data_IF_069609003886
#
_entry.id   IF_069609003886
#
_cell.length_a   1.000
_cell.length_b   1.000
_cell.length_c   1.000
_cell.angle_alpha   90.00
_cell.angle_beta   90.00
_cell.angle_gamma   90.00
#
_symmetry.space_group_name_H-M   'P 1'
#
loop_
_entity.id
_entity.type
_entity.pdbx_description
1 polymer ?
#
# COMPACT_ATOMS: atom_id res chain seq x y z
N UNK A 1 -1.85 30.92 2.12
CA UNK A 1 -2.82 30.02 1.67
C UNK A 1 -1.60 29.14 1.31
N UNK A 2 -2.20 27.89 1.84
CA UNK A 2 -0.98 26.71 1.14
C UNK A 2 -1.26 26.57 -0.58
N UNK A 3 -0.19 26.02 -1.06
CA UNK A 3 0.06 25.74 -2.33
C UNK A 3 -1.27 24.64 -2.53
N UNK A 4 -2.36 24.70 -3.19
CA UNK A 4 -3.31 23.59 -3.49
C UNK A 4 -2.92 23.21 -4.97
N UNK A 5 -2.26 21.77 -5.73
CA UNK A 5 -1.98 21.06 -6.46
C UNK A 5 -3.62 20.76 -6.92
N UNK A 6 -3.62 20.74 -8.31
CA UNK A 6 -5.07 20.49 -8.83
C UNK A 6 -4.48 19.86 -9.99
N UNK A 7 -5.60 19.25 -10.59
CA UNK A 7 -5.65 18.80 -11.86
C UNK A 7 -4.92 17.02 -11.38
N UNK A 8 -4.59 16.55 -10.60
CA UNK A 8 -4.33 15.06 -9.71
C UNK A 8 -5.09 13.85 -11.06
N UNK A 9 -4.52 13.15 -11.53
CA UNK A 9 -4.85 12.52 -12.75
C UNK A 9 -5.54 10.87 -11.64
N UNK A 10 -6.52 10.10 -12.23
CA UNK A 10 -7.60 9.69 -11.81
C UNK A 10 -7.49 8.38 -12.51
N UNK A 11 -7.39 7.07 -12.13
CA UNK A 11 -7.72 5.75 -12.32
C UNK A 11 -8.84 5.40 -12.46
N UNK A 12 -9.92 4.48 -13.27
CA UNK A 12 -10.84 3.95 -13.15
C UNK A 12 -10.53 2.75 -12.94
N UNK A 13 -11.35 2.17 -11.82
CA UNK A 13 -11.74 1.01 -11.08
C UNK A 13 -12.20 0.24 -12.44
N UNK A 14 -12.37 -0.93 -11.79
CA UNK A 14 -13.35 -2.17 -12.91
C UNK A 14 -15.00 -1.58 -12.36
N UNK A 15 -15.38 -1.05 -11.77
CA UNK A 15 -16.38 -0.61 -11.26
C UNK A 15 -17.01 0.45 -12.81
N UNK A 16 -16.20 1.12 -12.74
CA UNK A 16 -16.25 2.17 -13.61
C UNK A 16 -15.89 3.90 -12.84
N UNK A 17 -16.11 3.55 -11.58
CA UNK A 17 -15.55 4.79 -10.80
C UNK A 17 -13.95 5.28 -10.67
N UNK A 18 -13.98 6.30 -10.91
CA UNK A 18 -12.76 7.17 -10.65
C UNK A 18 -12.23 7.08 -9.57
N UNK A 19 -11.09 6.85 -9.03
CA UNK A 19 -10.38 7.21 -7.82
C UNK A 19 -8.89 8.05 -8.38
N UNK A 20 -8.16 8.83 -6.79
CA UNK A 20 -6.86 9.26 -7.35
C UNK A 20 -5.85 8.40 -7.97
N UNK A 21 -5.33 8.69 -8.73
CA UNK A 21 -3.88 8.05 -9.06
C UNK A 21 -2.57 8.36 -8.19
N UNK A 22 -2.52 9.11 -7.05
CA UNK A 22 -1.48 8.83 -5.66
C UNK A 22 -2.41 8.87 -4.58
N UNK A 23 -1.74 8.24 -3.54
CA UNK A 23 -2.37 8.19 -2.45
C UNK A 23 -1.19 8.30 -1.26
N UNK A 24 -1.69 8.68 -0.04
CA UNK A 24 -0.44 9.53 0.96
C UNK A 24 -0.29 7.81 1.80
N UNK A 25 0.67 7.44 1.83
CA UNK A 25 0.96 6.30 3.15
C UNK A 25 0.97 7.10 4.20
N UNK A 26 0.24 6.22 5.16
CA UNK A 26 0.33 6.74 6.85
C UNK A 26 1.18 5.87 7.77
N UNK A 27 1.80 4.92 7.74
CA UNK A 27 3.05 4.33 7.94
C UNK A 27 4.32 5.13 8.43
N UNK A 28 4.50 5.65 9.42
CA UNK A 28 5.30 6.43 10.41
C UNK A 28 6.59 5.48 10.17
N UNK A 29 6.91 4.09 9.64
CA UNK A 29 8.02 3.74 9.95
C UNK A 29 8.85 3.29 11.34
N UNK A 30 7.70 3.51 12.36
CA UNK A 30 8.58 3.44 13.76
C UNK A 30 9.21 4.75 13.82
N UNK A 31 9.35 5.87 13.26
CA UNK A 31 10.27 7.23 13.29
C UNK A 31 9.82 8.64 13.94
N UNK A 32 8.27 8.03 13.49
CA UNK A 32 7.51 9.43 13.52
C UNK A 32 6.09 9.21 14.14
N UNK A 33 6.07 10.04 15.19
CA UNK A 33 4.40 9.45 16.33
C UNK A 33 3.23 9.90 15.38
N UNK A 34 2.82 9.34 16.41
CA UNK A 34 1.20 9.58 15.00
C UNK A 34 0.71 10.98 15.12
N UNK A 35 1.35 11.98 16.05
CA UNK A 35 0.59 13.68 16.06
C UNK A 35 1.92 13.82 14.77
N UNK A 36 2.36 13.88 14.42
CA UNK A 36 3.40 14.12 13.19
C UNK A 36 2.77 13.21 11.83
N UNK A 37 2.43 11.97 12.25
CA UNK A 37 1.55 12.09 10.98
C UNK A 37 0.17 12.42 10.95
N UNK A 38 -0.45 12.52 11.71
CA UNK A 38 -1.58 13.29 11.68
C UNK A 38 -1.59 14.55 10.67
N UNK A 39 -0.34 15.76 11.43
CA UNK A 39 -0.46 17.08 11.00
C UNK A 39 0.50 16.74 9.34
N UNK A 40 0.73 15.92 9.12
CA UNK A 40 1.46 15.56 7.51
C UNK A 40 0.12 15.39 6.97
N UNK A 41 -1.07 14.37 7.65
CA UNK A 41 -2.61 14.01 6.34
C UNK A 41 -3.04 15.48 6.63
N UNK A 42 -3.24 16.25 6.96
CA UNK A 42 -3.68 17.88 7.22
C UNK A 42 -3.18 18.41 5.94
N UNK A 43 -2.01 18.64 6.39
CA UNK A 43 -1.19 19.60 5.72
C UNK A 43 -1.42 18.74 3.92
N UNK A 44 -1.20 17.73 3.86
CA UNK A 44 -1.48 17.14 2.77
C UNK A 44 -2.69 17.46 2.01
N UNK A 45 -3.89 16.70 2.57
CA UNK A 45 -5.36 16.95 2.22
C UNK A 45 -5.33 18.41 1.97
N UNK A 46 -4.74 19.57 2.53
CA UNK A 46 -4.68 21.23 1.98
C UNK A 46 -4.26 21.15 0.83
N UNK A 47 -3.12 20.33 0.49
CA UNK A 47 -2.65 20.72 -0.59
C UNK A 47 -2.66 19.94 -1.66
N UNK A 48 -4.27 18.94 -1.82
CA UNK A 48 -4.61 18.35 -2.67
C UNK A 48 -4.98 16.62 -2.79
N UNK A 49 -3.86 15.96 -2.10
CA UNK A 49 -4.12 14.97 -2.02
C UNK A 49 -5.91 14.50 -1.75
N UNK A 50 -6.25 13.63 -2.10
CA UNK A 50 -7.73 12.92 -1.84
C UNK A 50 -7.58 11.27 -1.71
N UNK A 51 -6.52 11.02 -1.67
CA UNK A 51 -6.23 9.30 -1.25
C UNK A 51 -5.26 9.41 0.20
N UNK A 52 -5.91 8.66 1.16
CA UNK A 52 -4.92 7.99 2.22
C UNK A 52 -5.15 6.86 2.62
N UNK A 53 -3.88 5.94 2.62
CA UNK A 53 -3.39 4.64 3.04
C UNK A 53 -3.13 4.53 4.55
N UNK A 54 -4.46 4.25 5.44
CA UNK A 54 -4.13 3.50 6.42
C UNK A 54 -4.14 2.11 7.18
N UNK A 55 -4.31 2.01 8.13
CA UNK A 55 -3.69 0.49 8.59
C UNK A 55 -4.02 0.28 10.50
N UNK A 56 -4.59 -0.51 10.68
CA UNK A 56 -4.79 -0.68 12.20
C UNK A 56 -3.50 -0.87 13.03
N UNK A 57 -2.68 -1.63 12.39
CA UNK A 57 -1.31 -2.02 12.94
C UNK A 57 -0.67 -0.55 12.98
N UNK A 58 -0.84 0.38 12.26
CA UNK A 58 -0.05 1.56 11.98
C UNK A 58 -0.13 2.52 13.15
N UNK A 59 -1.38 2.02 14.53
CA UNK A 59 -1.31 2.84 15.69
C UNK A 59 -1.41 4.59 15.98
N UNK A 60 -2.06 4.60 14.58
CA UNK A 60 -2.17 6.55 14.63
C UNK A 60 -3.81 6.59 14.07
N UNK A 61 -4.70 5.98 13.82
CA UNK A 61 -5.81 5.91 13.38
C UNK A 61 -6.71 6.83 13.92
N UNK A 62 -6.05 6.63 15.02
CA UNK A 62 -7.56 7.60 16.18
C UNK A 62 -6.89 9.01 16.14
N UNK A 63 -5.64 9.77 16.04
CA UNK A 63 -4.88 10.94 15.59
C UNK A 63 -5.39 11.08 14.24
N UNK A 64 -5.11 10.38 13.11
CA UNK A 64 -6.11 10.46 11.68
C UNK A 64 -7.59 10.79 11.97
N UNK A 65 -8.02 10.32 12.62
CA UNK A 65 -9.55 10.44 13.03
C UNK A 65 -9.81 12.22 13.25
N UNK A 66 -9.35 12.56 14.15
CA UNK A 66 -8.84 13.65 14.97
C UNK A 66 -8.76 14.81 13.90
N UNK A 67 -7.90 14.16 12.85
CA UNK A 67 -7.48 15.26 11.97
C UNK A 67 -8.48 15.36 10.56
N UNK A 68 -8.85 14.30 10.32
CA UNK A 68 -10.43 13.77 9.29
C UNK A 68 -11.51 15.16 9.85
N UNK A 69 -11.67 14.93 11.38
CA UNK A 69 -13.13 15.61 11.77
C UNK A 69 -12.77 17.22 11.67
N UNK A 70 -11.20 17.91 11.84
CA UNK A 70 -11.01 18.85 11.50
C UNK A 70 -10.93 19.28 10.31
N UNK A 71 -10.86 18.69 8.89
CA UNK A 71 -10.73 18.75 7.73
C UNK A 71 -12.12 19.11 7.28
N UNK A 72 -12.63 18.21 8.11
CA UNK A 72 -14.44 18.40 7.64
C UNK A 72 -14.93 19.75 7.95
N UNK A 73 -14.31 19.76 9.35
CA UNK A 73 -15.21 21.11 10.35
C UNK A 73 -14.34 22.53 9.36
N UNK A 74 -13.31 22.79 8.82
CA UNK A 74 -12.32 23.74 8.08
C UNK A 74 -13.20 23.85 6.79
N UNK A 75 -13.60 23.08 6.39
CA UNK A 75 -14.41 23.06 4.70
C UNK A 75 -13.34 22.95 3.81
N UNK A 76 -12.31 22.34 4.00
CA UNK A 76 -10.76 22.01 3.44
C UNK A 76 -11.37 20.51 2.26
N UNK A 77 -12.07 19.47 2.93
CA UNK A 77 -12.56 18.47 1.95
C UNK A 77 -14.03 18.17 3.04
N UNK A 78 -14.75 17.37 2.23
CA UNK A 78 -15.80 17.00 2.50
C UNK A 78 -15.05 15.21 2.94
N UNK A 79 -16.37 14.52 3.06
CA UNK A 79 -15.90 12.69 3.65
C UNK A 79 -15.98 12.14 2.23
N UNK A 80 -16.85 12.62 1.19
CA UNK A 80 -17.06 11.75 -0.15
C UNK A 80 -15.84 12.64 -1.29
N UNK A 81 -15.33 13.74 -0.87
CA UNK A 81 -14.13 14.15 -1.40
C UNK A 81 -12.65 13.09 -1.49
N UNK A 82 -13.16 12.46 -0.14
CA UNK A 82 -11.79 11.60 0.69
C UNK A 82 -12.11 9.88 -0.14
N UNK A 83 -11.26 9.63 -0.58
CA UNK A 83 -10.49 7.84 -0.62
C UNK A 83 -10.11 7.24 0.58
N UNK A 84 -10.27 6.68 1.57
CA UNK A 84 -9.75 6.29 2.78
C UNK A 84 -9.89 5.05 2.28
N UNK A 85 -8.43 4.25 2.40
CA UNK A 85 -8.31 2.80 2.87
C UNK A 85 -7.86 2.61 3.92
N UNK A 86 -8.41 1.30 4.64
CA UNK A 86 -8.34 0.54 5.55
C UNK A 86 -7.50 -0.59 5.29
N UNK A 87 -6.84 -1.20 6.72
CA UNK A 87 -6.65 -2.59 6.25
C UNK A 87 -6.66 -3.62 8.01
N UNK A 88 -6.98 -4.77 7.38
CA UNK A 88 -7.35 -5.85 9.02
C UNK A 88 -5.81 -5.90 9.36
N UNK A 89 -5.03 -6.12 10.88
CA UNK A 89 -3.83 -6.68 10.40
C UNK A 89 -4.08 -8.59 10.15
N UNK A 90 -3.09 -8.79 10.55
CA UNK A 90 -2.98 -10.19 11.10
C UNK A 90 -3.37 -11.20 11.89
N UNK A 91 -3.44 -9.97 13.19
CA UNK A 91 -3.68 -11.07 14.47
C UNK A 91 -5.22 -10.92 14.75
N UNK A 92 -5.77 -10.52 13.44
CA UNK A 92 -7.68 -10.27 13.50
C UNK A 92 -7.93 -10.90 12.55
N UNK A 93 -7.75 -12.35 12.03
CA UNK A 93 -7.90 -13.00 10.93
C UNK A 93 -8.91 -14.63 11.55
N UNK A 94 -9.23 -14.32 12.90
CA UNK A 94 -10.31 -15.41 13.58
C UNK A 94 -12.33 -14.74 12.89
N UNK A 95 -12.43 -15.91 13.00
CA UNK A 95 -13.88 -15.85 13.38
C UNK A 95 -14.54 -14.35 14.13
N UNK A 96 -15.34 -13.36 12.97
CA UNK A 96 -15.75 -12.34 13.73
C UNK A 96 -15.07 -11.02 13.51
N UNK A 97 -13.23 -11.57 13.92
CA UNK A 97 -12.27 -10.48 13.93
C UNK A 97 -11.87 -9.40 13.17
N UNK A 98 -12.44 -9.91 11.55
CA UNK A 98 -11.78 -9.01 10.59
C UNK A 98 -13.02 -7.74 10.80
N UNK A 99 -14.13 -8.09 10.96
CA UNK A 99 -15.75 -7.25 11.16
C UNK A 99 -15.45 -6.22 12.92
N UNK A 100 -14.80 -6.85 13.39
CA UNK A 100 -14.44 -6.47 14.60
C UNK A 100 -13.26 -4.69 14.79
N UNK A 101 -12.52 -5.53 13.94
CA UNK A 101 -11.12 -5.01 13.07
C UNK A 101 -11.71 -3.40 12.73
N UNK A 102 -12.64 -3.91 11.65
CA UNK A 102 -13.00 -2.85 10.79
C UNK A 102 -13.77 -1.82 11.52
N UNK A 103 -14.68 -2.09 12.31
CA UNK A 103 -15.37 -1.38 13.01
C UNK A 103 -14.36 -0.78 14.18
N UNK A 104 -13.58 -0.95 14.60
CA UNK A 104 -12.85 -0.33 15.37
C UNK A 104 -11.97 0.62 15.06
N UNK A 105 -11.52 0.54 13.83
CA UNK A 105 -10.47 1.42 12.98
C UNK A 105 -11.49 2.72 11.97
N UNK A 106 -12.93 2.44 11.99
CA UNK A 106 -13.77 3.33 11.72
C UNK A 106 -13.98 3.95 12.84
N UNK A 107 -14.24 3.70 14.04
CA UNK A 107 -14.19 4.69 15.32
C UNK A 107 -13.34 4.91 15.07
N UNK A 108 -12.13 4.88 15.78
CA UNK A 108 -10.89 5.23 15.46
C UNK A 108 -10.45 6.59 14.58
N UNK A 109 -10.95 6.29 13.33
CA UNK A 109 -11.06 7.23 12.01
C UNK A 109 -11.85 8.39 12.17
N UNK A 110 -12.96 7.83 13.67
CA UNK A 110 -14.58 8.77 12.96
C UNK A 110 -14.99 8.90 11.61
N UNK A 111 -15.12 7.93 10.67
CA UNK A 111 -15.60 8.22 9.71
C UNK A 111 -16.90 6.75 9.81
N UNK A 112 -17.69 6.53 8.73
CA UNK A 112 -18.80 5.96 8.85
C UNK A 112 -18.67 4.50 8.25
N UNK A 113 -18.05 4.88 6.62
CA UNK A 113 -17.43 3.48 5.92
C UNK A 113 -16.01 4.15 5.34
N UNK A 114 -15.65 2.73 4.92
CA UNK A 114 -13.96 2.95 4.09
C UNK A 114 -14.69 3.08 2.80
N UNK A 115 -13.34 3.54 1.85
CA UNK A 115 -13.89 3.08 0.30
C UNK A 115 -12.91 1.91 -0.06
N UNK A 116 -12.15 1.72 0.65
CA UNK A 116 -11.52 0.10 0.36
C UNK A 116 -10.60 -0.02 1.84
N UNK A 117 -11.17 -1.57 1.82
CA UNK A 117 -10.71 -2.26 2.96
C UNK A 117 -10.15 -3.82 2.63
N UNK A 118 -8.60 -3.84 3.10
CA UNK A 118 -7.91 -4.81 2.62
C UNK A 118 -7.33 -6.03 3.28
N UNK A 119 -6.97 -6.89 3.09
CA UNK A 119 -6.04 -8.10 4.06
C UNK A 119 -4.99 -7.33 3.66
N UNK A 120 -4.24 -6.91 4.81
CA UNK A 120 -2.57 -6.52 4.81
C UNK A 120 -2.22 -7.57 4.17
N UNK A 121 -2.08 -8.88 5.06
CA UNK A 121 -1.21 -9.84 4.32
C UNK A 121 -1.97 -11.35 4.53
N UNK A 122 -1.79 -12.61 3.97
CA UNK A 122 -2.41 -13.13 3.21
C UNK A 122 -2.35 -14.17 4.36
N UNK A 123 -1.80 -14.50 5.45
CA UNK A 123 -1.88 -15.00 6.08
C UNK A 123 -1.98 -14.97 8.10
N UNK A 124 -2.21 -15.45 9.00
CA UNK A 124 -2.73 -14.80 10.25
C UNK A 124 -0.80 -14.81 11.24
N UNK A 125 0.19 -14.62 10.56
CA UNK A 125 1.30 -14.79 10.87
C UNK A 125 1.57 -12.88 11.19
N UNK A 126 2.07 -12.94 12.48
CA UNK A 126 2.21 -10.95 12.99
C UNK A 126 3.40 -11.22 14.12
N UNK A 127 3.80 -9.83 13.90
CA UNK A 127 4.73 -9.57 15.18
C UNK A 127 4.68 -8.06 15.90
N UNK A 128 5.19 -8.25 16.89
CA UNK A 128 5.13 -7.94 17.93
C UNK A 128 5.80 -5.75 17.46
N UNK A 129 5.12 -4.97 17.92
CA UNK A 129 5.60 -3.52 16.88
C UNK A 129 7.47 -3.32 17.91
N UNK A 130 7.63 -3.02 16.85
CA UNK A 130 9.46 -2.27 17.18
C UNK A 130 10.06 -4.28 17.41
N UNK A 131 9.54 -5.36 17.03
CA UNK A 131 10.62 -6.26 17.35
C UNK A 131 11.53 -6.16 16.19
N UNK A 132 12.54 -7.18 16.33
CA UNK A 132 13.71 -7.53 15.63
C UNK A 132 13.60 -8.33 14.84
N UNK A 133 14.36 -7.89 13.34
CA UNK A 133 14.32 -9.19 11.84
C UNK A 133 14.21 -10.21 12.84
N UNK A 134 14.77 -11.44 13.55
CA UNK A 134 14.78 -12.24 13.99
C UNK A 134 13.32 -13.11 14.75
N UNK A 135 12.73 -12.01 15.51
CA UNK A 135 11.63 -12.06 16.08
C UNK A 135 10.10 -12.98 15.78
N UNK A 136 10.03 -14.26 15.39
CA UNK A 136 9.15 -15.06 15.18
C UNK A 136 8.31 -15.35 16.35
N UNK A 137 6.72 -15.37 15.38
CA UNK A 137 5.74 -16.02 16.43
C UNK A 137 5.71 -17.38 16.09
N UNK A 138 5.92 -17.77 17.48
CA UNK A 138 5.69 -19.53 17.07
C UNK A 138 4.69 -20.00 16.79
N UNK A 139 3.34 -19.33 16.67
CA UNK A 139 2.42 -19.56 15.86
C UNK A 139 2.03 -19.69 14.49
N UNK A 140 3.33 -19.13 13.90
CA UNK A 140 3.43 -18.52 12.69
C UNK A 140 2.94 -19.67 11.69
N UNK A 141 1.84 -20.01 10.80
CA UNK A 141 1.80 -21.12 9.77
C UNK A 141 1.73 -20.72 7.77
N UNK A 142 1.88 -21.59 7.50
CA UNK A 142 1.92 -21.49 6.58
C UNK A 142 0.71 -20.56 5.40
N UNK A 143 0.60 -20.26 4.26
CA UNK A 143 -0.82 -20.15 3.97
C UNK A 143 -1.36 -21.11 3.62
N UNK A 144 -2.69 -21.07 3.95
CA UNK A 144 -3.86 -22.19 3.73
C UNK A 144 -5.14 -21.07 2.95
N UNK A 145 -5.05 -22.15 1.91
CA UNK A 145 -6.36 -20.97 0.97
C UNK A 145 -7.87 -21.65 1.76
N UNK A 146 -8.34 -21.63 2.52
CA UNK A 146 -9.04 -22.21 3.26
C UNK A 146 -9.54 -21.54 4.56
N UNK A 147 -8.33 -21.02 5.50
CA UNK A 147 -8.46 -20.05 6.26
C UNK A 147 -8.56 -18.70 5.29
N UNK A 148 -7.58 -18.14 4.80
CA UNK A 148 -7.69 -17.26 4.42
C UNK A 148 -9.46 -16.34 3.94
N UNK A 149 -9.60 -17.89 3.24
CA UNK A 149 -11.41 -17.61 2.40
C UNK A 149 -12.63 -17.00 3.63
N UNK A 150 -11.82 -17.47 4.79
CA UNK A 150 -12.51 -17.37 5.79
C UNK A 150 -12.21 -16.24 6.24
N UNK A 151 -10.98 -15.42 6.05
CA UNK A 151 -10.98 -14.12 6.24
C UNK A 151 -11.61 -13.36 5.28
N UNK A 152 -11.75 -13.75 3.78
CA UNK A 152 -12.02 -13.02 2.72
C UNK A 152 -13.58 -13.09 2.90
N UNK A 153 -14.49 -13.95 3.41
CA UNK A 153 -15.99 -14.06 3.51
C UNK A 153 -16.19 -13.06 4.75
N UNK A 154 -16.18 -12.52 5.42
CA UNK A 154 -16.17 -11.71 6.87
C UNK A 154 -15.49 -9.94 5.86
N UNK A 155 -14.89 -10.01 5.01
CA UNK A 155 -14.64 -9.01 4.02
C UNK A 155 -15.29 -8.64 2.91
N UNK A 156 -16.46 -9.63 2.43
CA UNK A 156 -17.47 -9.72 1.96
C UNK A 156 -18.86 -9.12 2.71
N UNK A 157 -19.42 -9.35 4.04
CA UNK A 157 -19.90 -9.18 4.66
C UNK A 157 -19.52 -7.61 5.47
N UNK A 158 -18.09 -6.89 4.94
CA UNK A 158 -18.20 -5.78 5.12
C UNK A 158 -18.87 -5.17 4.43
N UNK A 159 -19.08 -5.38 2.85
CA UNK A 159 -19.47 -4.77 2.10
C UNK A 159 -21.29 -4.73 1.94
N UNK A 160 -21.19 -5.96 2.43
CA UNK A 160 -22.90 -6.08 2.54
C UNK A 160 -23.26 -5.13 3.42
N UNK A 161 -22.96 -5.25 4.57
CA UNK A 161 -23.09 -4.37 6.04
C UNK A 161 -22.89 -2.64 5.24
N UNK A 162 -22.26 -2.19 4.12
CA UNK A 162 -21.65 -0.60 3.57
C UNK A 162 -21.06 -0.48 4.80
N UNK A 163 -20.02 -1.36 5.71
CA UNK A 163 -18.96 -0.88 6.11
C UNK A 163 -17.56 -0.48 5.33
N UNK A 164 -17.81 -0.85 4.05
CA UNK A 164 -16.56 -0.27 3.32
C UNK A 164 -17.23 -0.74 1.65
N UNK A 165 -17.25 0.33 0.60
CA UNK A 165 -17.26 0.08 -0.80
C UNK A 165 -16.84 -0.64 -1.79
N UNK A 166 -15.70 -1.40 -1.51
CA UNK A 166 -14.86 -1.97 -1.85
C UNK A 166 -13.95 -2.44 -0.97
N UNK A 167 -13.77 -4.38 -1.60
CA UNK A 167 -12.33 -4.97 -0.50
C UNK A 167 -11.06 -5.36 -1.80
N UNK A 168 -10.18 -5.41 -0.74
CA UNK A 168 -9.05 -5.98 -1.76
C UNK A 168 -8.44 -6.65 -1.01
N UNK A 169 -6.79 -6.92 -1.53
CA UNK A 169 -6.08 -7.64 -0.88
C UNK A 169 -4.55 -6.93 -0.98
N UNK A 170 -3.89 -7.29 -0.37
CA UNK A 170 -2.32 -7.06 0.04
C UNK A 170 -1.53 -8.18 -0.34
N UNK A 171 0.07 -8.23 -0.41
CA UNK A 171 1.05 -9.04 -0.88
C UNK A 171 0.49 -10.35 -0.81
N UNK A 172 -0.09 -10.69 -2.25
CA UNK A 172 -0.50 -11.80 -2.36
C UNK A 172 0.68 -12.05 -3.83
N UNK A 173 0.50 -13.71 -3.94
CA UNK A 173 1.65 -13.82 -5.12
C UNK A 173 0.04 -14.57 -6.60
N UNK A 174 0.65 -14.87 -7.66
CA UNK A 174 0.17 -15.42 -8.46
C UNK A 174 -0.45 -16.57 -8.21
N UNK A 175 0.52 -17.31 -7.70
CA UNK A 175 -0.20 -18.99 -6.96
C UNK A 175 -1.54 -18.82 -5.62
N UNK A 176 -1.12 -17.54 -5.13
CA UNK A 176 -2.18 -17.34 -4.59
C UNK A 176 -3.71 -16.83 -4.44
N UNK A 177 -3.61 -15.96 -5.73
CA UNK A 177 -4.55 -15.48 -6.30
C UNK A 177 -5.13 -15.97 -7.12
N UNK A 178 -4.43 -17.47 -7.86
CA UNK A 178 -5.09 -18.30 -8.41
C UNK A 178 -5.95 -19.43 -7.81
N UNK A 179 -5.40 -19.73 -6.41
CA UNK A 179 -6.20 -20.61 -5.84
C UNK A 179 -7.42 -19.97 -4.96
N UNK A 180 -7.52 -18.26 -4.83
CA UNK A 180 -8.58 -17.40 -4.27
C UNK A 180 -9.73 -16.96 -4.98
N UNK A 181 -8.85 -16.64 -6.05
CA UNK A 181 -10.29 -15.81 -7.03
C UNK A 181 -11.30 -16.36 -7.59
N UNK A 182 -11.15 -17.68 -8.18
CA UNK A 182 -12.43 -18.86 -8.10
C UNK A 182 -13.45 -19.22 -7.29
N UNK A 183 -13.12 -18.43 -5.90
CA UNK A 183 -13.65 -19.10 -4.74
C UNK A 183 -14.76 -17.55 -4.41
N UNK A 184 -14.03 -16.34 -4.74
CA UNK A 184 -14.52 -14.99 -4.25
C UNK A 184 -15.59 -15.18 -4.50
N UNK A 185 -16.97 -14.50 -3.80
CA UNK A 185 -17.95 -14.13 -4.64
C UNK A 185 -18.19 -12.67 -4.62
N UNK A 186 -17.48 -11.83 -4.41
CA UNK A 186 -17.30 -10.42 -4.74
C UNK A 186 -15.50 -10.26 -4.88
N UNK A 187 -15.43 -9.66 -6.01
CA UNK A 187 -14.00 -9.66 -6.57
C UNK A 187 -13.28 -8.55 -5.58
N UNK A 188 -12.00 -8.70 -5.65
CA UNK A 188 -10.90 -7.37 -4.86
C UNK A 188 -10.76 -6.72 -5.93
N UNK A 189 -11.20 -4.98 -5.45
CA UNK A 189 -10.69 -4.63 -6.65
C UNK A 189 -9.49 -3.72 -6.51
N UNK A 190 -8.46 -4.04 -5.86
CA UNK A 190 -7.18 -3.79 -5.79
C UNK A 190 -6.32 -4.84 -5.20
N UNK A 191 -5.36 -4.40 -5.60
CA UNK A 191 -3.97 -5.47 -4.84
C UNK A 191 -3.28 -4.40 -4.90
N UNK A 192 -2.61 -4.45 -3.49
CA UNK A 192 -1.36 -3.74 -2.47
C UNK A 192 -0.21 -4.78 -2.83
N UNK A 193 0.07 -4.15 -3.00
CA UNK A 193 2.15 -4.35 -3.75
C UNK A 193 3.22 -3.86 -3.37
N UNK A 194 4.24 -3.99 -2.94
CA UNK A 194 5.87 -3.82 -2.97
C UNK A 194 5.70 -3.35 -4.25
N UNK A 195 5.94 -1.68 -4.94
CA UNK A 195 6.29 -2.06 -6.22
C UNK A 195 6.76 -0.65 -6.74
N UNK A 196 8.72 -0.58 -6.97
CA UNK A 196 9.34 0.52 -6.90
C UNK A 196 10.11 0.36 -8.44
N UNK A 197 10.95 1.26 -9.03
CA UNK A 197 11.59 0.99 -10.09
C UNK A 197 12.90 -0.43 -10.25
N UNK A 198 13.27 -0.42 -8.59
CA UNK A 198 14.11 -1.83 -8.39
C UNK A 198 13.60 -3.05 -7.88
N UNK A 199 11.93 -2.81 -7.98
CA UNK A 199 11.13 -4.15 -8.51
C UNK A 199 10.09 -3.85 -8.51
N UNK A 200 9.65 -4.24 -9.75
CA UNK A 200 8.67 -4.24 -10.88
C UNK A 200 7.55 -4.66 -11.04
N UNK A 201 7.95 -6.27 -10.77
CA UNK A 201 6.96 -7.52 -10.76
C UNK A 201 6.21 -7.28 -11.73
N UNK A 202 6.49 -7.35 -13.05
CA UNK A 202 5.80 -7.61 -13.93
C UNK A 202 5.13 -8.34 -14.60
N UNK A 203 4.81 -9.45 -14.07
CA UNK A 203 4.12 -10.70 -14.42
C UNK A 203 3.18 -10.86 -13.18
N UNK A 204 2.91 -9.83 -11.94
CA UNK A 204 1.93 -9.82 -11.05
C UNK A 204 1.14 -8.51 -11.51
N UNK A 205 1.84 -7.69 -11.94
CA UNK A 205 1.22 -6.10 -12.59
C UNK A 205 0.66 -7.05 -13.53
N UNK A 206 0.54 -7.68 -14.46
CA UNK A 206 -0.04 -7.76 -15.59
C UNK A 206 -1.56 -8.84 -15.39
N UNK A 207 -1.14 -9.86 -14.35
CA UNK A 207 -2.16 -10.75 -13.74
C UNK A 207 -2.97 -9.93 -13.44
N UNK A 208 -2.96 -8.96 -12.36
CA UNK A 208 -4.24 -7.94 -11.43
C UNK A 208 -4.62 -7.42 -12.81
N UNK A 209 -4.17 -6.72 -13.81
CA UNK A 209 -5.07 -5.77 -14.48
C UNK A 209 -5.78 -6.85 -14.99
N UNK A 210 -5.07 -8.15 -16.19
CA UNK A 210 -5.64 -8.99 -16.76
C UNK A 210 -7.19 -9.39 -15.53
N UNK A 211 -7.22 -9.53 -14.91
CA UNK A 211 -8.53 -9.64 -14.10
C UNK A 211 -8.91 -8.75 -13.01
N UNK A 212 -8.42 -7.55 -13.70
CA UNK A 212 -9.37 -6.24 -13.21
C UNK A 212 -9.61 -5.92 -12.07
N UNK A 213 -7.77 -5.85 -11.19
CA UNK A 213 -8.01 -5.95 -9.77
C UNK A 213 -6.55 -4.35 -10.11
N UNK A 214 -7.07 -3.51 -9.20
CA UNK A 214 -6.40 -2.16 -9.32
C UNK A 214 -5.01 -2.72 -8.76
N UNK A 215 -3.71 -2.19 -9.06
CA UNK A 215 -2.50 -2.27 -8.66
C UNK A 215 -2.23 -1.14 -7.60
N UNK A 216 -2.24 -1.30 -6.37
CA UNK A 216 -1.82 -0.14 -4.99
C UNK A 216 -0.41 -0.29 -4.96
N UNK A 217 1.03 0.64 -5.08
CA UNK A 217 2.03 0.05 -4.91
C UNK A 217 2.79 1.10 -3.51
N UNK A 218 3.02 -0.01 -2.65
CA UNK A 218 3.72 0.82 -1.41
C UNK A 218 4.93 0.41 -1.55
N UNK A 219 6.05 1.39 -0.84
CA UNK A 219 7.37 1.01 -1.13
C UNK A 219 7.59 2.36 -2.26
N UNK A 220 7.19 2.89 -2.82
CA UNK A 220 7.00 3.40 -4.20
C UNK A 220 8.73 4.25 -4.58
N UNK A 221 9.52 4.47 -3.99
CA UNK A 221 10.46 5.00 -3.42
C UNK A 221 11.76 3.94 -3.42
N UNK A 222 11.39 2.80 -2.96
CA UNK A 222 12.51 2.31 -2.74
C UNK A 222 12.71 1.89 -1.26
N UNK A 223 11.73 2.30 -0.67
CA UNK A 223 11.49 3.05 0.99
C UNK A 223 12.69 3.34 2.02
N UNK A 224 13.39 3.90 1.50
CA UNK A 224 15.02 4.09 2.51
C UNK A 224 14.81 4.18 3.93
N UNK A 225 13.41 4.63 4.24
CA UNK A 225 13.39 5.35 5.60
C UNK A 225 12.84 3.71 6.64
N UNK A 226 12.53 2.40 5.61
CA UNK A 226 11.85 1.37 6.29
C UNK A 226 12.89 1.02 7.75
N UNK A 227 12.11 0.63 8.57
CA UNK A 227 12.17 -0.30 9.63
C UNK A 227 13.77 -0.91 9.33
N UNK A 228 14.70 -1.27 10.50
CA UNK A 228 16.09 -1.89 10.53
C UNK A 228 16.12 -3.04 9.86
N UNK A 229 14.96 -3.99 10.80
CA UNK A 229 14.71 -5.29 10.81
C UNK A 229 14.24 -5.76 8.77
N UNK A 230 13.75 -4.83 8.34
CA UNK A 230 12.90 -5.37 7.24
C UNK A 230 14.81 -4.73 5.88
N UNK A 231 15.58 -4.85 6.15
CA UNK A 231 16.80 -4.37 5.85
C UNK A 231 17.92 -5.51 5.77
N UNK A 232 18.61 -5.76 4.26
CA UNK A 232 20.20 -6.27 4.44
C UNK A 232 20.83 -5.47 3.19
N UNK A 233 21.99 -6.49 3.45
CA UNK A 233 22.61 -5.71 2.64
C UNK A 233 23.35 -5.55 0.91
N UNK A 234 22.00 -6.62 0.31
CA UNK A 234 22.04 -6.50 -0.50
C UNK A 234 20.79 -5.47 -1.53
N UNK A 235 20.21 -5.06 -0.62
CA UNK A 235 19.23 -3.92 -0.59
C UNK A 235 19.58 -2.28 -1.86
N UNK A 236 18.72 -2.60 -3.08
CA UNK A 236 19.05 -1.27 -4.31
C UNK A 236 18.27 -0.08 -3.36
N UNK A 237 18.86 0.91 -3.51
CA UNK A 237 18.26 2.45 -3.50
C UNK A 237 17.74 3.11 -4.84
N UNK A 238 16.67 3.28 -5.05
CA UNK A 238 16.23 3.16 -6.04
C UNK A 238 16.53 4.94 -6.68
N UNK A 239 16.57 5.53 -5.66
CA UNK A 239 16.54 6.68 -5.74
C UNK A 239 18.22 6.95 -6.07
N UNK A 240 19.20 6.29 -6.00
CA UNK A 240 20.69 6.33 -6.15
C UNK A 240 20.91 5.22 -7.37
N UNK A 241 20.21 4.74 -8.19
CA UNK A 241 19.93 3.85 -9.45
C UNK A 241 20.43 4.95 -10.53
N UNK A 242 21.48 4.58 -11.35
CA UNK A 242 22.31 5.36 -12.32
C UNK A 242 21.04 6.03 -13.51
N UNK A 243 20.02 5.27 -13.57
CA UNK A 243 18.97 5.34 -14.84
C UNK A 243 18.15 6.51 -13.78
N UNK A 244 17.14 6.07 -12.83
CA UNK A 244 16.65 7.11 -12.19
C UNK A 244 17.32 8.79 -11.84
N UNK A 245 18.59 8.22 -11.76
CA UNK A 245 19.67 9.96 -11.22
C UNK A 245 20.05 10.46 -12.27
N UNK A 246 20.02 9.68 -13.59
CA UNK A 246 20.39 10.17 -15.12
C UNK A 246 19.30 10.86 -15.44
N UNK A 247 17.66 10.30 -15.13
CA UNK A 247 16.54 10.92 -15.86
C UNK A 247 16.39 12.01 -14.46
N UNK A 248 16.57 12.19 -13.67
CA UNK A 248 16.24 13.08 -12.51
C UNK A 248 17.00 14.53 -13.03
N UNK A 249 18.35 14.32 -13.42
CA UNK A 249 18.95 15.59 -13.89
C UNK A 249 18.57 16.05 -14.96
N UNK A 250 18.28 15.30 -15.87
CA UNK A 250 17.36 16.20 -17.22
C UNK A 250 16.25 16.75 -17.08
N UNK A 251 15.08 16.13 -15.93
CA UNK A 251 13.98 16.90 -15.20
C UNK A 251 13.87 17.35 -14.39
N UNK A 252 15.78 18.44 -13.90
CA UNK A 252 15.72 18.77 -12.91
C UNK A 252 14.96 18.73 -11.25
N UNK A 253 15.05 17.43 -10.92
CA UNK A 253 14.22 16.89 -9.91
C UNK A 253 14.84 16.44 -9.10
N UNK A 254 14.59 15.88 -7.84
CA UNK A 254 14.55 14.91 -7.28
C UNK A 254 14.34 13.47 -7.78
N UNK A 255 15.33 12.34 -7.47
CA UNK A 255 15.49 11.10 -8.09
C UNK A 255 14.09 10.09 -7.37
N UNK A 256 13.21 10.33 -6.16
CA UNK A 256 12.24 10.56 -5.85
C UNK A 256 11.00 10.25 -7.04
N UNK A 257 11.01 11.90 -7.06
CA UNK A 257 10.21 12.23 -8.23
C UNK A 257 9.80 11.40 -9.34
N UNK A 258 11.12 10.96 -9.60
CA UNK A 258 10.93 10.13 -11.29
C UNK A 258 10.33 8.49 -10.91
N UNK A 259 10.80 7.78 -9.75
CA UNK A 259 10.48 6.83 -9.33
C UNK A 259 8.31 6.97 -9.23
N UNK A 260 8.13 8.15 -8.73
CA UNK A 260 6.48 8.55 -8.94
C UNK A 260 5.97 8.62 -10.11
N UNK A 261 6.53 9.46 -11.08
CA UNK A 261 6.03 9.61 -12.40
C UNK A 261 5.66 8.11 -12.73
N UNK A 262 6.81 7.51 -12.92
CA UNK A 262 6.70 5.84 -13.26
C UNK A 262 5.96 5.01 -12.88
N UNK A 263 5.50 5.01 -11.76
CA UNK A 263 4.63 4.64 -10.91
C UNK A 263 3.21 4.49 -11.47
N UNK A 264 2.80 5.47 -11.88
CA UNK A 264 1.70 6.94 -12.35
C UNK A 264 1.69 6.38 -13.71
N UNK A 265 2.60 6.49 -14.59
CA UNK A 265 2.28 6.08 -15.81
C UNK A 265 1.94 4.68 -16.39
N UNK A 266 2.95 4.00 -15.12
CA UNK A 266 2.63 2.64 -15.44
C UNK A 266 1.52 2.05 -14.97
N UNK A 267 0.86 2.93 -14.75
CA UNK A 267 -0.83 2.49 -13.60
C UNK A 267 -1.00 2.09 -12.83
N UNK A 268 -0.01 2.19 -11.98
CA UNK A 268 0.26 2.02 -10.29
C UNK A 268 -0.12 3.02 -9.84
N UNK A 269 -0.88 2.85 -8.73
CA UNK A 269 -1.08 3.91 -7.89
C UNK A 269 0.01 4.36 -6.38
N UNK A 270 0.65 4.76 -6.46
CA UNK A 270 1.85 5.11 -5.32
C UNK A 270 0.95 5.54 -4.37
N UNK A 271 1.54 4.99 -2.94
CA UNK A 271 1.01 5.47 -1.63
C UNK A 271 2.24 5.71 -0.85
N UNK A 272 3.08 7.28 -1.23
CA UNK A 272 4.42 7.58 -0.41
C UNK A 272 3.87 7.81 0.55
N UNK A 273 4.86 8.07 1.57
CA UNK A 273 4.70 8.76 2.98
C UNK A 273 6.19 9.53 2.84
N UNK A 274 5.23 10.71 3.95
CA UNK A 274 6.55 11.81 4.19
C UNK A 274 5.69 12.72 5.21
N UNK A 275 5.93 13.16 6.30
CA UNK A 275 6.03 14.20 7.05
C UNK A 275 6.15 15.80 7.04
N UNK A 276 6.95 15.62 6.03
CA UNK A 276 7.50 17.01 5.59
C UNK A 276 6.48 17.61 4.24
N UNK A 277 6.26 18.60 4.91
CA UNK A 277 5.46 19.83 3.61
C UNK A 277 6.27 19.54 1.99
N UNK A 278 7.40 20.06 1.90
CA UNK A 278 7.96 20.08 0.55
C UNK A 278 8.25 19.22 -0.05
N UNK A 279 8.09 17.85 0.52
CA UNK A 279 8.34 16.55 -0.01
C UNK A 279 6.58 16.22 -0.56
N UNK A 280 5.72 16.18 0.17
CA UNK A 280 4.76 15.25 -0.28
C UNK A 280 3.71 16.49 -1.02
N UNK A 281 4.28 17.94 -1.11
CA UNK A 281 3.85 18.84 -2.18
C UNK A 281 4.24 18.60 -3.52
N UNK A 282 6.00 18.49 -3.34
CA UNK A 282 6.64 17.58 -4.67
C UNK A 282 6.23 16.48 -5.25
N UNK A 283 5.90 15.18 -3.91
CA UNK A 283 5.23 14.38 -4.52
C UNK A 283 4.08 14.21 -5.59
N UNK A 284 3.34 15.38 -5.29
CA UNK A 284 1.82 15.73 -5.64
C UNK A 284 2.16 16.21 -7.11
N UNK A 285 2.81 17.12 -7.01
CA UNK A 285 3.11 18.04 -8.27
C UNK A 285 3.74 16.94 -9.37
N UNK A 286 5.01 16.15 -8.80
CA UNK A 286 5.37 15.31 -9.78
C UNK A 286 4.56 14.42 -11.05
N UNK A 287 3.13 14.24 -10.21
CA UNK A 287 2.21 13.19 -11.34
C UNK A 287 1.23 13.89 -11.86
N UNK A 288 1.32 15.23 -11.65
CA UNK A 288 0.74 16.70 -13.09
C UNK A 288 1.48 16.90 -13.37
N UNK A 289 2.65 17.16 -13.72
CA UNK A 289 3.71 18.17 -14.58
C UNK A 289 4.56 17.23 -14.89
N UNK A 290 5.21 17.52 -16.02
CA UNK A 290 6.18 17.25 -16.85
C UNK A 290 6.07 15.70 -17.09
N UNK A 291 5.54 14.58 -17.68
CA UNK A 291 5.33 13.54 -18.11
C UNK A 291 7.09 12.75 -18.51
N UNK A 292 6.90 11.68 -17.83
CA UNK A 292 8.75 10.68 -18.49
C UNK A 292 8.17 10.36 -19.88
N UNK A 293 9.40 10.18 -20.86
CA UNK A 293 9.20 10.17 -22.53
C UNK A 293 9.15 8.68 -22.09
N UNK A 294 8.51 7.86 -23.59
CA UNK A 294 8.70 6.63 -23.87
C UNK A 294 10.04 5.68 -23.27
N UNK A 295 10.90 6.38 -23.93
CA UNK A 295 12.58 5.81 -23.65
C UNK A 295 12.83 6.34 -22.28
N UNK A 296 12.74 7.17 -22.01
CA UNK A 296 12.50 6.81 -20.14
C UNK A 296 11.93 6.11 -19.52
N UNK A 297 10.16 5.44 -19.57
CA UNK A 297 9.96 4.30 -19.59
C UNK A 297 10.46 3.19 -19.84
N UNK A 298 10.60 3.43 -20.91
CA UNK A 298 11.57 2.23 -21.28
C UNK A 298 13.29 1.84 -20.49
N UNK A 299 13.62 2.62 -20.58
CA UNK A 299 14.99 3.01 -19.45
C UNK A 299 14.70 2.39 -18.09
N UNK A 300 13.64 2.48 -17.13
CA UNK A 300 13.46 2.67 -16.02
C UNK A 300 13.14 1.18 -16.20
N UNK A 301 12.27 0.69 -17.01
CA UNK A 301 11.58 -1.00 -17.04
C UNK A 301 12.95 -1.76 -17.52
N UNK A 302 14.18 -1.40 -18.36
CA UNK A 302 15.06 -2.12 -18.40
C UNK A 302 15.98 -2.09 -17.18
N UNK A 303 15.65 -1.26 -16.11
CA UNK A 303 16.84 -1.11 -14.51
C UNK A 303 16.40 -2.18 -13.55
N UNK A 304 15.06 -2.80 -13.82
CA UNK A 304 14.75 -3.72 -12.68
C UNK A 304 16.15 -4.53 -12.17
N UNK A 305 15.59 -4.71 -10.61
CA UNK A 305 16.41 -5.50 -9.80
C UNK A 305 16.32 -6.77 -9.24
N UNK A 306 14.70 -6.86 -9.36
CA UNK A 306 14.20 -8.31 -8.68
C UNK A 306 14.79 -7.76 -7.61
N UNK A 307 14.70 -6.71 -6.89
CA UNK A 307 14.94 -6.72 -5.00
C UNK A 307 13.61 -6.16 -4.55
N UNK A 308 13.39 -7.11 -4.06
CA UNK A 308 12.35 -7.06 -2.88
C UNK A 308 13.01 -6.64 -1.40
N UNK A 309 12.62 -5.38 -1.33
CA UNK A 309 12.95 -4.83 0.04
C UNK A 309 11.58 -5.26 1.20
N UNK A 310 10.73 -5.55 1.31
CA UNK A 310 9.58 -6.08 2.08
C UNK A 310 9.72 -7.47 2.09
N UNK A 311 11.25 -8.30 2.93
CA UNK A 311 10.70 -9.91 2.12
C UNK A 311 9.97 -10.40 3.53
N UNK A 312 9.75 -9.87 4.43
CA UNK A 312 8.67 -10.21 5.75
C UNK A 312 9.14 -11.67 6.64
N UNK A 313 10.34 -11.37 6.30
CA UNK A 313 11.12 -12.66 7.49
C UNK A 313 10.96 -12.94 8.53
N UNK A 314 9.86 -11.80 9.61
CA UNK A 314 8.87 -11.48 10.76
C UNK A 314 8.20 -12.77 10.47
N UNK A 315 7.46 -13.42 9.70
CA UNK A 315 6.07 -13.50 9.38
C UNK A 315 6.61 -14.93 9.13
N UNK A 316 7.78 -15.34 8.82
CA UNK A 316 8.10 -17.14 9.16
C UNK A 316 7.32 -18.51 9.82
N UNK A 317 6.97 -19.25 9.42
CA UNK A 317 7.10 -20.76 10.09
C UNK A 317 7.98 -21.00 10.56
N UNK A 318 7.67 -22.15 11.80
CA UNK A 318 9.07 -23.50 11.82
C UNK A 318 8.86 -24.33 10.53
N UNK A 319 9.39 -24.76 10.06
CA UNK A 319 10.17 -25.32 8.97
C UNK A 319 10.10 -24.57 7.61
N UNK A 320 10.04 -23.55 7.55
CA UNK A 320 10.65 -22.29 6.22
C UNK A 320 11.94 -22.36 5.91
N UNK A 321 11.87 -22.53 4.74
CA UNK A 321 13.36 -22.54 4.46
C UNK A 321 13.78 -21.17 4.13
N UNK A 322 13.42 -20.02 3.71
CA UNK A 322 13.33 -18.66 3.79
C UNK A 322 12.04 -17.58 3.71
N UNK A 323 12.54 -16.48 3.81
CA UNK A 323 11.49 -15.29 3.00
C UNK A 323 11.10 -15.68 1.82
N UNK A 324 11.91 -16.97 0.72
CA UNK A 324 11.12 -16.89 -0.46
C UNK A 324 10.05 -18.16 0.07
N UNK A 325 9.72 -18.50 0.36
CA UNK A 325 8.44 -19.44 0.99
C UNK A 325 7.24 -18.57 1.59
N UNK A 326 7.40 -17.32 1.82
CA UNK A 326 6.14 -16.44 1.48
C UNK A 326 5.92 -15.63 0.35
N UNK A 327 6.94 -16.03 -0.54
CA UNK A 327 6.75 -15.33 -1.92
C UNK A 327 5.89 -16.56 -2.87
N UNK A 328 6.14 -17.35 -2.64
CA UNK A 328 5.91 -18.77 -3.79
C UNK A 328 6.97 -18.61 -4.65
N UNK A 329 8.23 -18.21 -4.97
CA UNK A 329 8.94 -17.87 -5.51
C UNK A 329 9.61 -19.09 -7.12
N UNK A 330 9.31 -20.26 -6.51
CA UNK A 330 9.16 -21.63 -7.13
C UNK A 330 8.22 -21.75 -8.03
N UNK A 331 7.26 -20.41 -7.43
CA UNK A 331 5.62 -20.82 -8.56
C UNK A 331 4.60 -21.55 -7.76
N UNK A 332 4.91 -22.24 -6.60
CA UNK A 332 4.13 -22.90 -5.40
C UNK A 332 3.83 -22.14 -4.24
N UNK A 333 2.76 -22.52 -3.57
CA UNK A 333 2.16 -22.21 -2.49
C UNK A 333 3.17 -23.44 -1.46
N UNK A 334 4.04 -22.63 -1.16
CA UNK A 334 4.88 -23.22 0.39
C UNK A 334 4.19 -23.79 1.63
N UNK A 335 4.39 -25.25 1.90
CA UNK A 335 3.76 -25.78 2.70
C UNK A 335 2.49 -26.01 2.90
N UNK A 336 2.12 -26.42 0.95
CA UNK A 336 0.41 -26.85 0.98
C UNK A 336 0.98 -28.49 0.32
#
# INVERSE_FOLDING_TARGET
MKETVKNIPAVRLASGEEIPAIGLGTFGSDKYTAEQVGDAVYGAVCCGYRMLDCASVYQNEDRIGNVLERLFQDGVAAREDLFITGKVWNDMHGEGQVIASCRKSLEDLRISSFDLYLVHWPFPNYHAPGCGGDSRNPDSKPFRTEEFMQVWRQCEQLVEMGLTRYIGMSNMTIPKLEAVLPLCNVRPAALELECHPGFQQPELFDYALAHRIQPIGYCPLGSPSRPERDRTAEDVADTAMPEIVGIAKRHNVHPALICLKWAVQRGVIPIPFSVKEPQYISNLKAVTEDPLTDEEMECIRLADKNCRLVKGQVFLWEGANGWEDLWDLDGRIAGV
#
